data_IF_396592308658
#
_entry.id   IF_396592308658
#
_cell.length_a   1.000
_cell.length_b   1.000
_cell.length_c   1.000
_cell.angle_alpha   90.00
_cell.angle_beta   90.00
_cell.angle_gamma   90.00
#
_symmetry.space_group_name_H-M   'P 1'
#
loop_
_entity.id
_entity.type
_entity.pdbx_description
1 polymer ?
#
# COMPACT_ATOMS: atom_id res chain seq x y z
N UNK A 1 -46.30 17.50 11.80
CA UNK A 1 -45.62 18.51 11.10
C UNK A 1 -44.27 18.94 11.62
N UNK A 2 -43.24 18.77 10.79
CA UNK A 2 -41.64 19.62 11.49
C UNK A 2 -40.87 18.20 11.95
N UNK A 3 -40.32 17.50 11.96
CA UNK A 3 -38.67 17.30 11.04
C UNK A 3 -37.64 17.00 12.82
N UNK A 4 -36.88 16.04 12.53
CA UNK A 4 -35.68 16.20 12.02
C UNK A 4 -34.37 17.24 12.22
N UNK A 5 -33.85 17.38 12.92
CA UNK A 5 -32.32 18.00 12.69
C UNK A 5 -32.20 18.59 14.41
N UNK A 6 -31.34 18.10 14.90
CA UNK A 6 -30.18 19.09 15.81
C UNK A 6 -30.31 19.30 17.07
N UNK A 7 -29.48 19.16 18.04
CA UNK A 7 -28.79 19.29 19.19
C UNK A 7 -27.67 18.54 18.92
N UNK A 8 -27.04 19.23 18.04
CA UNK A 8 -25.53 19.26 18.07
C UNK A 8 -24.97 19.64 19.30
N UNK A 9 -25.21 19.17 20.69
CA UNK A 9 -24.55 19.98 21.88
C UNK A 9 -23.28 19.69 21.65
N UNK A 10 -22.28 20.55 20.77
CA UNK A 10 -20.77 20.36 21.81
C UNK A 10 -20.61 20.28 22.50
N UNK A 11 -19.78 19.17 23.86
CA UNK A 11 -20.45 19.29 24.54
C UNK A 11 -18.40 19.25 24.69
N UNK A 12 -18.12 20.53 25.02
CA UNK A 12 -16.39 21.08 25.14
C UNK A 12 -16.44 20.78 26.60
N UNK A 13 -15.37 20.57 27.15
CA UNK A 13 -14.97 20.38 28.65
C UNK A 13 -15.07 19.02 29.23
N UNK A 14 -13.83 18.09 28.81
CA UNK A 14 -13.38 17.18 29.55
C UNK A 14 -12.37 17.22 30.14
N UNK A 15 -11.80 18.29 31.48
CA UNK A 15 -10.45 18.05 32.00
C UNK A 15 -9.95 16.27 32.44
N UNK A 16 -8.43 16.00 32.07
CA UNK A 16 -7.92 14.96 32.95
C UNK A 16 -8.46 14.31 33.54
N UNK A 17 -8.92 13.01 33.22
CA UNK A 17 -8.74 11.42 33.66
C UNK A 17 -7.91 11.10 32.66
N UNK A 18 -6.60 10.71 32.81
CA UNK A 18 -5.91 10.12 31.92
C UNK A 18 -6.52 8.43 31.86
N UNK A 19 -7.13 8.19 31.18
CA UNK A 19 -7.26 6.59 31.24
C UNK A 19 -6.65 6.88 29.97
N UNK A 20 -5.89 5.92 30.14
CA UNK A 20 -4.29 5.43 29.03
C UNK A 20 -5.07 4.33 28.20
N UNK A 21 -6.63 4.52 27.83
CA UNK A 21 -7.11 3.80 26.73
C UNK A 21 -5.81 3.33 26.07
N UNK A 22 -5.30 2.27 25.64
CA UNK A 22 -3.76 2.26 24.83
C UNK A 22 -5.16 2.13 23.87
N UNK A 23 -4.53 3.15 22.95
CA UNK A 23 -4.79 3.47 21.22
C UNK A 23 -4.09 1.78 21.37
N UNK A 24 -4.45 0.73 20.83
CA UNK A 24 -4.20 0.16 19.98
C UNK A 24 -4.09 0.61 18.36
N UNK A 25 -3.00 1.35 18.88
CA UNK A 25 -2.31 0.94 17.19
C UNK A 25 -2.59 0.03 16.84
N UNK A 26 -3.89 -0.44 16.35
CA UNK A 26 -3.14 -1.83 15.46
C UNK A 26 -2.42 -1.86 14.26
N UNK A 27 -1.31 -2.49 14.90
CA UNK A 27 -0.67 -2.63 14.25
C UNK A 27 -0.92 -2.64 13.05
N UNK A 28 -0.93 -1.75 11.80
CA UNK A 28 -1.10 -1.35 10.65
C UNK A 28 0.27 -1.83 10.56
N UNK A 29 0.87 -3.08 10.46
CA UNK A 29 2.57 -3.57 10.22
C UNK A 29 2.68 -2.81 8.53
N UNK A 30 3.24 -1.69 8.91
CA UNK A 30 3.85 -0.93 7.95
C UNK A 30 4.68 -2.11 7.88
N UNK A 31 4.69 -2.92 7.23
CA UNK A 31 5.59 -3.82 7.02
C UNK A 31 6.76 -3.21 6.27
N UNK A 32 8.12 -2.66 6.37
CA UNK A 32 8.48 -1.61 5.98
C UNK A 32 8.46 -1.70 3.96
N UNK A 33 8.31 -0.76 3.79
CA UNK A 33 7.97 -0.92 2.68
C UNK A 33 9.69 -0.66 1.42
N UNK A 34 9.66 -2.22 0.71
CA UNK A 34 11.06 -2.18 0.35
C UNK A 34 11.33 -1.00 -0.47
N UNK A 35 12.38 -0.28 -0.14
CA UNK A 35 12.81 0.75 -1.00
C UNK A 35 12.45 1.06 -2.72
N UNK A 36 11.13 1.78 -3.27
CA UNK A 36 10.87 1.43 -4.19
C UNK A 36 11.65 2.37 -5.22
N UNK A 37 12.73 1.58 -6.57
CA UNK A 37 13.31 2.45 -7.19
C UNK A 37 12.83 3.16 -7.69
N UNK A 38 11.52 3.22 -7.89
CA UNK A 38 10.62 3.99 -9.27
C UNK A 38 9.27 3.87 -8.33
N UNK A 39 8.71 4.52 -7.55
CA UNK A 39 7.44 4.60 -7.15
C UNK A 39 6.31 5.98 -8.11
N UNK A 40 4.91 5.19 -8.08
CA UNK A 40 3.96 5.35 -9.27
C UNK A 40 3.01 6.14 -7.77
N UNK A 41 2.02 7.65 -7.83
CA UNK A 41 1.15 7.73 -7.62
C UNK A 41 0.32 6.57 -7.14
N UNK A 42 0.50 5.08 -7.50
CA UNK A 42 -0.60 4.42 -7.34
C UNK A 42 0.12 2.88 -6.09
N UNK A 43 1.55 3.37 -6.07
CA UNK A 43 2.35 2.10 -4.88
C UNK A 43 2.79 1.18 -5.83
N UNK A 44 2.36 1.56 -6.57
CA UNK A 44 3.48 0.30 -7.86
C UNK A 44 5.21 0.56 -7.65
N UNK A 45 5.92 -0.30 -7.75
CA UNK A 45 7.29 0.08 -7.76
C UNK A 45 7.86 -0.65 -8.96
N UNK A 46 8.42 -0.32 -10.19
CA UNK A 46 8.82 -0.79 -11.41
C UNK A 46 10.36 -1.16 -10.49
N UNK A 47 10.63 -2.57 -11.04
CA UNK A 47 11.71 -3.10 -10.53
C UNK A 47 12.65 -3.45 -11.83
N UNK A 48 12.49 -2.95 -13.12
CA UNK A 48 13.17 -3.07 -14.40
C UNK A 48 12.35 -4.29 -14.87
N UNK A 49 12.96 -4.81 -16.18
CA UNK A 49 12.15 -5.66 -17.32
C UNK A 49 12.94 -6.39 -17.69
N UNK A 50 12.18 -7.78 -18.03
CA UNK A 50 12.98 -8.93 -18.74
C UNK A 50 12.65 -8.93 -20.24
N UNK A 51 13.00 -9.66 -20.96
CA UNK A 51 12.79 -9.68 -22.31
C UNK A 51 11.87 -11.34 -22.64
N UNK A 52 11.25 -11.90 -21.99
CA UNK A 52 10.55 -12.67 -21.85
C UNK A 52 9.66 -12.53 -20.55
N UNK A 53 7.96 -13.00 -21.34
CA UNK A 53 7.00 -13.14 -20.24
C UNK A 53 7.45 -13.96 -19.11
N UNK A 54 8.11 -14.88 -19.01
CA UNK A 54 8.01 -16.52 -18.31
C UNK A 54 9.13 -15.70 -17.40
N UNK A 55 10.08 -15.29 -17.65
CA UNK A 55 11.09 -14.63 -16.33
C UNK A 55 10.48 -13.43 -15.97
N UNK A 56 9.57 -12.37 -16.10
CA UNK A 56 9.06 -11.58 -15.74
C UNK A 56 8.49 -12.18 -14.78
N UNK A 57 7.28 -13.03 -15.18
CA UNK A 57 6.72 -14.21 -13.80
C UNK A 57 7.32 -14.56 -12.91
N UNK A 58 8.60 -15.27 -13.47
CA UNK A 58 9.51 -15.77 -11.76
C UNK A 58 9.88 -14.77 -11.39
N UNK A 59 10.44 -13.73 -11.59
CA UNK A 59 11.31 -12.73 -10.68
C UNK A 59 10.10 -12.25 -9.89
N UNK A 60 9.12 -11.80 -10.32
CA UNK A 60 8.03 -11.66 -9.75
C UNK A 60 7.99 -12.41 -8.48
N UNK A 61 7.02 -13.63 -8.91
CA UNK A 61 7.10 -14.58 -8.05
C UNK A 61 8.25 -14.39 -6.91
N UNK A 62 9.50 -14.86 -7.41
CA UNK A 62 10.44 -14.75 -6.63
C UNK A 62 10.21 -13.20 -5.45
N UNK A 63 9.79 -12.46 -6.16
CA UNK A 63 9.81 -11.55 -5.08
C UNK A 63 8.32 -11.63 -4.11
N UNK A 64 7.54 -11.36 -4.47
CA UNK A 64 6.38 -11.93 -3.51
C UNK A 64 6.79 -12.70 -2.31
N UNK A 65 7.52 -13.80 -3.40
CA UNK A 65 7.95 -15.21 -2.15
C UNK A 65 9.04 -14.78 -1.15
N UNK A 66 10.21 -13.92 -1.52
CA UNK A 66 11.20 -13.91 -0.65
C UNK A 66 11.39 -12.58 -0.26
N UNK A 67 11.12 -11.82 -0.86
CA UNK A 67 11.28 -10.15 -0.87
C UNK A 67 10.89 -9.38 -0.14
N UNK A 68 9.40 -9.73 0.51
CA UNK A 68 8.58 -8.68 0.68
C UNK A 68 7.78 -8.22 0.13
N UNK A 69 7.38 -8.10 -0.75
CA UNK A 69 6.33 -7.98 -1.98
C UNK A 69 5.29 -8.41 -1.81
N UNK A 70 3.88 -7.91 -1.49
CA UNK A 70 2.39 -8.33 -1.69
C UNK A 70 1.95 -9.02 -3.36
N UNK A 71 2.47 -8.24 -4.35
CA UNK A 71 1.59 -8.37 -5.70
C UNK A 71 2.48 -8.03 -6.13
N UNK A 72 2.32 -8.69 -7.42
CA UNK A 72 3.64 -8.53 -8.66
C UNK A 72 2.77 -8.45 -10.34
N UNK A 73 3.00 -7.74 -11.27
CA UNK A 73 2.02 -7.80 -12.32
C UNK A 73 3.67 -7.68 -13.42
N UNK A 74 3.14 -7.91 -14.58
CA UNK A 74 4.04 -8.14 -15.66
C UNK A 74 3.23 -7.47 -17.07
N UNK A 75 4.11 -5.98 -17.40
CA UNK A 75 3.09 -5.67 -18.43
C UNK A 75 4.25 -5.40 -19.77
N UNK A 76 3.60 -5.96 -20.86
CA UNK A 76 4.84 -5.17 -21.96
C UNK A 76 4.93 -4.00 -21.89
N UNK A 77 5.30 -3.08 -22.35
CA UNK A 77 6.13 -1.90 -22.58
C UNK A 77 6.93 -1.77 -23.68
N UNK A 78 6.23 -1.09 -25.04
CA UNK A 78 6.76 -0.99 -26.18
C UNK A 78 8.33 -0.33 -26.22
N UNK A 79 8.31 0.70 -25.53
CA UNK A 79 9.83 1.46 -25.02
C UNK A 79 10.92 0.71 -24.79
N UNK A 80 10.62 -0.29 -24.04
CA UNK A 80 12.10 -0.80 -23.71
C UNK A 80 11.62 -2.28 -24.31
N UNK A 81 10.64 -2.72 -25.55
CA UNK A 81 10.62 -3.92 -26.22
C UNK A 81 10.97 -5.45 -25.09
N UNK A 82 9.95 -5.20 -23.81
CA UNK A 82 10.22 -6.31 -23.48
C UNK A 82 8.95 -5.87 -22.17
N UNK A 83 8.89 -6.75 -21.23
CA UNK A 83 8.08 -7.08 -19.96
C UNK A 83 8.49 -6.41 -18.44
N UNK A 84 7.69 -5.28 -17.89
CA UNK A 84 8.53 -4.39 -17.18
C UNK A 84 7.39 -5.41 -15.74
N UNK A 85 8.20 -5.65 -15.10
CA UNK A 85 7.91 -5.80 -13.68
C UNK A 85 7.54 -4.87 -12.51
N UNK A 86 6.43 -5.10 -12.27
CA UNK A 86 5.90 -4.00 -10.94
C UNK A 86 5.45 -4.94 -10.31
N UNK A 87 5.82 -4.18 -8.57
CA UNK A 87 5.68 -4.82 -7.37
C UNK A 87 4.83 -3.97 -6.38
N UNK A 88 4.16 -4.14 -5.73
CA UNK A 88 3.57 -3.78 -4.65
C UNK A 88 3.65 -4.35 -2.68
#
# INVERSE_FOLDING_TARGET
>A
MKSWRSRIAAVAVVGVAAVTIPLTAGSASASAAKACPWPTSGGWCNMGGSKSYEECQSEGQYDVTYNGWNEYLCIWDDNYQGWLEWLR
#
